data_IF_574468309978
#
_entry.id   IF_574468309978
#
_cell.length_a   1.000
_cell.length_b   1.000
_cell.length_c   1.000
_cell.angle_alpha   90.00
_cell.angle_beta   90.00
_cell.angle_gamma   90.00
#
_symmetry.space_group_name_H-M   'P 1'
#
loop_
_entity.id
_entity.type
_entity.pdbx_description
1 polymer ?
#
# COMPACT_ATOMS: atom_id res chain seq x y z
N UNK A 1 -5.17 -5.23 1.39
CA UNK A 1 -3.85 -4.62 0.90
C UNK A 1 -2.77 -5.58 1.56
N UNK A 2 -1.87 -6.32 0.78
CA UNK A 2 -1.09 -7.61 0.96
C UNK A 2 -0.07 -6.94 0.80
N UNK A 3 1.06 -6.96 1.63
CA UNK A 3 2.23 -6.26 2.13
C UNK A 3 3.70 -7.74 1.73
N UNK A 4 4.51 -7.77 1.00
CA UNK A 4 5.34 -8.75 -0.19
C UNK A 4 6.47 -8.52 -0.27
N UNK A 5 7.32 -8.82 0.27
CA UNK A 5 9.01 -8.87 -0.95
C UNK A 5 8.98 -9.23 -2.04
N UNK A 6 9.93 -8.19 -2.97
CA UNK A 6 9.67 -8.46 -4.42
C UNK A 6 11.16 -8.16 -4.44
N UNK A 7 12.12 -8.45 -5.52
CA UNK A 7 13.11 -7.98 -6.05
C UNK A 7 13.01 -7.04 -6.92
N UNK A 8 13.51 -6.10 -7.39
CA UNK A 8 13.44 -5.27 -8.24
C UNK A 8 14.88 -5.40 -9.03
N UNK A 9 14.58 -4.87 -10.24
CA UNK A 9 15.88 -4.08 -11.20
C UNK A 9 15.81 -2.95 -11.68
N UNK A 10 16.81 -2.10 -11.24
CA UNK A 10 17.08 -0.74 -12.10
C UNK A 10 17.83 -1.12 -13.14
N UNK A 11 17.52 0.37 -13.64
CA UNK A 11 18.08 0.56 -15.23
C UNK A 11 19.60 0.76 -15.24
N UNK A 12 19.97 0.90 -14.00
CA UNK A 12 21.30 1.22 -13.89
C UNK A 12 21.99 -0.27 -13.81
N UNK A 13 21.32 -1.92 -13.55
CA UNK A 13 22.15 -2.87 -13.33
C UNK A 13 21.75 -3.98 -12.19
N UNK A 14 21.17 -2.73 -11.24
CA UNK A 14 21.07 -2.97 -9.60
C UNK A 14 19.90 -3.67 -9.38
N UNK A 15 20.08 -5.07 -8.63
CA UNK A 15 18.62 -5.65 -7.82
C UNK A 15 18.77 -5.31 -6.62
N UNK A 16 18.02 -5.13 -6.10
CA UNK A 16 17.66 -4.82 -4.39
C UNK A 16 16.19 -5.20 -4.06
N UNK A 17 16.04 -5.88 -3.22
CA UNK A 17 14.56 -6.30 -2.59
C UNK A 17 13.82 -4.69 -2.15
N UNK A 18 12.66 -4.98 -1.73
CA UNK A 18 11.77 -4.29 -1.56
C UNK A 18 10.46 -4.41 -1.00
N UNK A 19 10.04 -3.93 -0.20
CA UNK A 19 8.81 -4.05 -0.02
C UNK A 19 7.91 -3.39 -0.98
N UNK A 20 6.67 -4.34 -1.18
CA UNK A 20 5.62 -3.97 -2.73
C UNK A 20 4.25 -4.32 -1.82
N UNK A 21 3.15 -3.24 -1.96
CA UNK A 21 1.64 -3.11 -1.34
C UNK A 21 1.22 -3.43 -2.28
N UNK A 22 0.68 -4.64 -2.79
CA UNK A 22 -0.36 -4.81 -3.24
C UNK A 22 -2.04 -4.85 -3.14
N UNK A 23 -3.11 -5.01 -3.62
CA UNK A 23 -4.45 -4.65 -3.66
C UNK A 23 -4.79 -6.90 -3.62
N UNK A 24 -5.79 -6.80 -3.13
CA UNK A 24 -6.36 -8.27 -3.15
C UNK A 24 -6.46 -8.95 -4.57
N UNK A 25 -6.39 -8.18 -5.16
CA UNK A 25 -6.56 -8.39 -6.92
C UNK A 25 -5.16 -8.49 -7.32
N UNK A 26 -3.96 -8.49 -6.65
CA UNK A 26 -2.99 -8.81 -7.00
C UNK A 26 -2.18 -7.37 -8.02
N UNK A 27 -3.18 -6.32 -7.86
CA UNK A 27 -2.61 -5.26 -7.83
C UNK A 27 -1.39 -4.10 -7.42
N UNK A 28 -0.71 -3.76 -8.03
CA UNK A 28 0.21 -3.38 -7.50
C UNK A 28 0.06 -1.98 -6.87
N UNK A 29 0.04 -1.75 -6.07
CA UNK A 29 -0.80 -0.11 -4.84
C UNK A 29 0.68 1.37 -4.56
N UNK A 30 1.30 0.32 -4.57
CA UNK A 30 3.00 1.12 -3.64
C UNK A 30 4.12 0.20 -3.49
N UNK A 31 5.48 0.91 -3.57
CA UNK A 31 6.63 -0.39 -2.98
C UNK A 31 7.38 0.72 -2.60
N UNK A 32 8.24 0.63 -1.32
CA UNK A 32 9.06 0.91 -0.77
C UNK A 32 10.28 1.45 -1.79
N UNK A 33 10.87 2.45 -1.33
CA UNK A 33 11.72 3.65 -2.00
C UNK A 33 13.01 3.12 -2.04
N UNK A 34 12.69 2.75 -1.08
CA UNK A 34 14.57 2.19 -0.14
C UNK A 34 14.62 0.74 -0.50
N UNK A 35 15.80 0.30 -0.35
CA UNK A 35 16.07 -1.13 -0.45
C UNK A 35 15.60 -1.39 1.04
N UNK A 36 15.15 -3.06 1.18
CA UNK A 36 14.90 -3.58 2.77
C UNK A 36 16.46 -3.46 3.38
N UNK A 37 16.25 -2.73 4.27
CA UNK A 37 17.75 -3.60 5.60
C UNK A 37 17.10 -4.68 6.20
N UNK A 38 17.93 -5.48 5.98
CA UNK A 38 17.66 -6.76 6.85
C UNK A 38 18.66 -6.85 8.27
N UNK A 39 17.46 -5.72 9.11
CA UNK A 39 17.72 -5.58 10.05
C UNK A 39 16.54 -6.41 11.19
N UNK A 40 16.68 -6.97 12.53
CA UNK A 40 15.72 -7.08 13.57
C UNK A 40 16.73 -7.38 15.33
N UNK A 41 15.34 -7.43 15.84
CA UNK A 41 15.70 -6.81 17.33
C UNK A 41 16.18 -8.28 18.11
N UNK A 42 15.40 -9.63 17.43
CA UNK A 42 16.11 -10.93 17.57
C UNK A 42 16.69 -11.40 16.40
N UNK A 43 17.23 -12.24 16.83
CA UNK A 43 18.04 -13.53 15.54
C UNK A 43 16.16 -14.74 14.93
N UNK A 44 15.47 -14.18 15.54
CA UNK A 44 13.90 -14.99 14.86
C UNK A 44 13.52 -13.85 13.82
N UNK A 45 13.59 -12.96 14.21
CA UNK A 45 13.31 -11.58 13.24
C UNK A 45 14.10 -11.85 12.11
N UNK A 46 15.10 -11.78 11.93
CA UNK A 46 16.21 -12.19 11.26
C UNK A 46 16.17 -13.03 10.43
N UNK A 47 16.04 -13.90 11.24
CA UNK A 47 15.67 -15.60 10.16
C UNK A 47 14.22 -15.35 9.50
N UNK A 48 13.12 -14.80 9.97
CA UNK A 48 12.02 -14.84 8.90
C UNK A 48 12.11 -13.72 8.11
N UNK A 49 12.86 -12.56 8.51
CA UNK A 49 13.46 -11.66 7.01
C UNK A 49 14.02 -12.01 6.15
N UNK A 50 14.95 -12.59 6.69
CA UNK A 50 15.80 -13.73 5.65
C UNK A 50 14.60 -14.83 4.68
N UNK A 51 13.81 -15.17 5.34
CA UNK A 51 13.17 -16.37 4.43
C UNK A 51 12.11 -15.53 3.37
N UNK A 52 11.70 -14.38 4.33
CA UNK A 52 11.17 -13.71 3.19
C UNK A 52 11.58 -12.68 1.63
N UNK A 53 12.81 -12.90 2.32
CA UNK A 53 14.34 -12.48 1.29
C UNK A 53 14.13 -13.43 0.47
N UNK A 54 14.27 -14.80 0.39
CA UNK A 54 14.65 -16.20 -0.11
C UNK A 54 12.94 -16.26 -1.11
N UNK A 55 11.91 -15.90 -0.31
CA UNK A 55 10.65 -16.01 -1.17
C UNK A 55 10.37 -15.07 -2.26
N UNK A 56 11.16 -13.68 -1.98
CA UNK A 56 11.07 -12.74 -3.13
C UNK A 56 11.76 -13.26 -4.15
N UNK A 57 13.02 -13.77 -4.02
CA UNK A 57 13.83 -14.54 -5.65
C UNK A 57 12.95 -15.64 -5.83
N UNK A 58 11.98 -16.59 -5.48
CA UNK A 58 11.15 -17.29 -6.15
C UNK A 58 9.95 -16.61 -6.78
N UNK A 59 9.88 -15.25 -7.06
CA UNK A 59 9.26 -14.52 -7.39
C UNK A 59 9.61 -13.86 -9.11
N UNK A 60 8.67 -13.36 -9.80
CA UNK A 60 9.26 -12.57 -11.21
C UNK A 60 9.78 -11.18 -10.53
N UNK A 61 11.39 -11.20 -11.16
CA UNK A 61 11.95 -9.62 -11.00
C UNK A 61 10.63 -8.87 -11.60
N UNK A 62 10.84 -7.55 -10.84
CA UNK A 62 9.87 -6.48 -11.32
C UNK A 62 11.01 -5.28 -11.62
N UNK A 63 10.80 -4.77 -13.03
CA UNK A 63 11.42 -3.60 -13.34
C UNK A 63 11.12 -2.10 -12.69
N UNK A 64 11.96 -1.35 -11.86
CA UNK A 64 11.31 -0.11 -10.91
C UNK A 64 10.61 0.33 -12.26
N UNK A 65 11.11 1.01 -13.38
CA UNK A 65 10.45 1.89 -14.44
C UNK A 65 8.85 1.00 -14.82
N UNK A 66 8.78 -0.43 -15.20
CA UNK A 66 7.71 -0.94 -15.58
C UNK A 66 6.78 -0.28 -14.06
N UNK A 67 7.45 -0.63 -12.58
CA UNK A 67 6.54 -0.53 -11.85
C UNK A 67 6.04 0.50 -11.45
N UNK A 68 6.86 2.13 -11.50
CA UNK A 68 6.46 3.30 -11.92
C UNK A 68 5.74 3.70 -12.80
N UNK A 69 5.51 3.07 -14.57
CA UNK A 69 4.96 3.41 -15.17
C UNK A 69 3.06 2.54 -14.85
N UNK A 70 3.46 1.45 -14.07
CA UNK A 70 1.94 0.89 -13.60
C UNK A 70 1.15 1.78 -12.78
N UNK A 71 2.00 2.01 -11.63
CA UNK A 71 1.25 2.80 -10.56
C UNK A 71 0.99 4.42 -11.17
N UNK A 72 1.84 4.83 -12.06
CA UNK A 72 1.34 6.06 -12.64
C UNK A 72 0.17 5.88 -13.69
N UNK A 73 0.18 4.97 -14.17
CA UNK A 73 -1.04 4.80 -15.21
C UNK A 73 -2.82 4.12 -14.15
N UNK A 74 -2.39 3.44 -12.88
CA UNK A 74 -3.20 4.02 -12.40
C UNK A 74 -4.12 4.99 -12.05
N UNK A 75 -5.71 4.77 -12.54
CA UNK A 75 -6.51 6.07 -12.09
C UNK A 75 -6.15 6.21 -10.80
N UNK A 76 -5.89 7.53 -10.48
CA UNK A 76 -5.54 8.30 -9.04
C UNK A 76 -7.39 7.96 -8.50
N UNK A 77 -7.22 7.16 -8.23
CA UNK A 77 -8.66 7.02 -7.56
C UNK A 77 -8.81 7.74 -6.55
N UNK A 78 -9.38 9.12 -6.57
CA UNK A 78 -9.96 10.27 -6.08
C UNK A 78 -10.32 9.38 -4.82
N UNK A 79 -9.87 9.30 -3.91
CA UNK A 79 -10.22 9.16 -2.50
C UNK A 79 -10.90 10.77 -2.15
N UNK A 80 -12.40 11.00 -2.85
CA UNK A 80 -12.97 11.69 -2.14
C UNK A 80 -14.95 11.49 -2.84
N UNK A 81 -15.66 10.23 -3.09
CA UNK A 81 -16.64 9.59 -2.90
C UNK A 81 -16.80 9.07 -1.73
N UNK A 82 -16.04 8.49 -1.17
CA UNK A 82 -16.75 7.98 0.05
C UNK A 82 -16.77 8.67 1.72
N UNK A 83 -16.35 9.92 1.49
CA UNK A 83 -16.76 10.70 2.48
C UNK A 83 -17.96 12.05 2.09
N UNK A 84 -19.07 11.24 2.35
CA UNK A 84 -19.92 12.23 2.45
C UNK A 84 -19.65 12.73 4.12
N UNK A 85 -18.77 13.23 4.54
CA UNK A 85 -18.43 13.93 5.73
C UNK A 85 -19.87 15.13 5.68
N UNK A 86 -20.76 14.94 6.10
CA UNK A 86 -21.78 15.74 6.77
C UNK A 86 -21.29 16.54 8.00
N UNK A 87 -20.81 17.60 7.32
CA UNK A 87 -20.91 18.69 8.85
C UNK A 87 -20.95 18.38 9.79
N UNK A 88 -20.56 17.91 11.24
CA UNK A 88 -21.35 17.64 12.48
C UNK A 88 -22.14 18.81 12.60
N UNK A 89 -22.49 20.14 12.43
CA UNK A 89 -23.17 21.21 12.03
C UNK A 89 -24.60 20.54 11.24
N UNK A 90 -24.22 20.37 10.42
CA UNK A 90 -25.73 19.41 9.78
C UNK A 90 -26.25 18.47 10.20
N UNK A 91 -25.24 17.46 10.81
CA UNK A 91 -26.18 16.30 11.63
C UNK A 91 -26.64 16.89 13.08
N UNK A 92 -26.10 17.26 13.78
CA UNK A 92 -27.20 18.85 14.98
C UNK A 92 -28.24 19.34 14.21
N UNK A 93 -28.68 20.20 13.04
CA UNK A 93 -29.58 20.73 12.27
C UNK A 93 -30.28 19.70 12.22
N UNK A 94 -29.98 18.15 11.14
CA UNK A 94 -31.20 17.35 11.16
C UNK A 94 -31.62 16.99 11.74
N UNK A 95 -31.14 16.41 13.58
CA UNK A 95 -31.31 15.59 15.03
C UNK A 95 -32.48 16.85 15.06
N UNK A 96 -32.24 18.03 15.54
CA UNK A 96 -33.38 19.33 15.58
C UNK A 96 -34.55 19.27 15.11
N UNK A 97 -34.27 19.23 13.60
CA UNK A 97 -35.70 19.03 13.28
C UNK A 97 -36.04 17.91 13.11
N UNK A 98 -35.92 16.77 13.23
CA UNK A 98 -36.46 15.13 13.39
C UNK A 98 -37.05 15.77 15.09
N UNK A 99 -36.76 16.00 16.51
CA UNK A 99 -37.17 16.34 17.37
C UNK A 99 -38.40 17.29 17.04
N UNK A 100 -38.85 18.20 16.44
CA UNK A 100 -39.65 19.28 16.64
C UNK A 100 -41.33 19.07 15.49
N UNK A 101 -40.89 17.70 14.58
CA UNK A 101 -41.69 16.99 13.94
C UNK A 101 -42.70 15.90 14.91
N UNK A 102 -42.51 15.79 15.67
CA UNK A 102 -43.00 14.49 16.80
C UNK A 102 -44.16 15.22 18.44
N UNK A 103 -44.31 16.17 17.44
CA UNK A 103 -45.85 16.65 18.36
C UNK A 103 -47.28 17.42 17.50
#
# INVERSE_FOLDING_TARGET
MIWTYRVFYDNQGHYSIREVFSERDGKLIAYGKSPVAVLGNSPEELRQLIQWCKEAFELPVLSLEEVDAQIAALPKSSKAEHSRNISLQQVITELDIKADSAV
#
